data_IF_216795638498
#
_entry.id   IF_216795638498
#
_cell.length_a   1.000
_cell.length_b   1.000
_cell.length_c   1.000
_cell.angle_alpha   90.00
_cell.angle_beta   90.00
_cell.angle_gamma   90.00
#
_symmetry.space_group_name_H-M   'P 1'
#
loop_
_entity.id
_entity.type
_entity.pdbx_description
1 polymer ?
#
# COMPACT_ATOMS: atom_id res chain seq x y z
N UNK A 1 -15.93 3.46 18.92
CA UNK A 1 -15.62 4.40 17.34
C UNK A 1 -14.28 4.39 17.71
N UNK A 2 -13.27 3.40 17.00
CA UNK A 2 -11.89 3.66 17.26
C UNK A 2 -11.77 5.15 15.76
N UNK A 3 -11.00 6.03 16.38
CA UNK A 3 -10.41 7.45 15.49
C UNK A 3 -9.70 6.38 14.63
N UNK A 4 -10.40 6.90 12.98
CA UNK A 4 -9.73 6.27 11.74
C UNK A 4 -8.71 7.51 11.77
N UNK A 5 -7.06 7.32 11.58
CA UNK A 5 -5.90 7.93 11.29
C UNK A 5 -6.14 8.27 10.43
N UNK A 6 -6.11 9.42 9.40
CA UNK A 6 -5.13 9.61 8.06
C UNK A 6 -4.06 9.91 7.97
N UNK A 7 -3.78 8.43 7.67
CA UNK A 7 -2.01 8.54 7.47
C UNK A 7 -1.37 9.59 6.42
N UNK A 8 -0.35 9.87 6.11
CA UNK A 8 0.53 10.63 5.25
C UNK A 8 1.84 9.43 4.26
N UNK A 9 2.19 9.55 3.48
CA UNK A 9 3.22 8.50 2.69
C UNK A 9 3.92 9.59 2.09
N UNK A 10 4.79 10.05 2.22
CA UNK A 10 6.37 10.60 0.97
C UNK A 10 6.44 8.95 0.26
N UNK A 11 5.92 9.66 -0.99
CA UNK A 11 6.35 9.36 -2.49
C UNK A 11 7.75 9.46 -3.14
N UNK A 12 8.54 8.27 -3.16
CA UNK A 12 9.62 8.22 -3.42
C UNK A 12 9.61 8.22 -5.53
N UNK A 13 9.88 9.13 -6.62
CA UNK A 13 9.59 9.00 -7.95
C UNK A 13 9.49 8.22 -8.10
N UNK A 14 10.08 6.74 -8.39
CA UNK A 14 9.31 5.78 -9.39
C UNK A 14 8.15 5.24 -8.51
N UNK A 15 7.42 5.63 -7.57
CA UNK A 15 6.06 5.05 -6.45
C UNK A 15 5.34 6.12 -7.21
N UNK A 16 5.35 7.28 -7.31
CA UNK A 16 4.54 8.52 -7.80
C UNK A 16 4.27 8.04 -9.81
N UNK A 17 5.56 7.82 -10.04
CA UNK A 17 5.22 7.42 -11.53
C UNK A 17 4.54 6.31 -11.96
N UNK A 18 4.58 5.18 -11.10
CA UNK A 18 3.79 4.24 -10.88
C UNK A 18 2.69 4.22 -10.82
N UNK A 19 2.09 4.78 -9.98
CA UNK A 19 0.43 5.35 -9.36
C UNK A 19 -0.41 5.75 -10.89
N UNK A 20 0.72 6.64 -11.71
CA UNK A 20 -0.10 7.79 -12.77
C UNK A 20 0.14 6.91 -14.10
N UNK A 21 1.25 6.07 -14.39
CA UNK A 21 1.88 5.53 -15.81
C UNK A 21 0.93 3.99 -15.33
N UNK A 22 0.71 3.46 -14.29
CA UNK A 22 0.47 1.83 -13.98
C UNK A 22 -0.57 1.76 -13.66
N UNK A 23 -1.68 2.63 -12.29
CA UNK A 23 -2.19 2.55 -11.89
C UNK A 23 -1.88 1.63 -10.66
N UNK A 24 -0.60 1.85 -9.89
CA UNK A 24 -0.14 0.74 -8.90
C UNK A 24 -1.50 1.20 -7.87
N UNK A 25 -1.65 0.25 -7.17
CA UNK A 25 -2.67 0.25 -5.78
C UNK A 25 -2.44 -0.04 -4.94
N UNK A 26 -0.67 -0.29 -4.58
CA UNK A 26 -0.13 -1.23 -3.66
C UNK A 26 0.31 0.14 -2.42
N UNK A 27 0.28 0.24 -1.73
CA UNK A 27 0.47 1.25 -0.09
C UNK A 27 1.80 0.60 0.79
N UNK A 28 2.72 0.86 1.16
CA UNK A 28 3.65 0.17 2.58
C UNK A 28 4.97 1.09 2.92
N UNK A 29 5.65 0.32 3.87
CA UNK A 29 6.91 0.79 4.24
C UNK A 29 6.36 2.48 5.18
N UNK A 30 7.39 3.63 5.64
CA UNK A 30 7.11 4.84 6.22
C UNK A 30 5.87 5.43 5.58
N UNK A 31 4.97 5.40 7.07
CA UNK A 31 4.15 6.24 7.18
C UNK A 31 4.06 7.04 8.19
N UNK A 32 3.14 8.32 7.96
CA UNK A 32 3.12 9.08 9.40
C UNK A 32 1.81 9.40 9.39
N UNK A 33 1.35 10.17 10.45
CA UNK A 33 -0.20 10.64 10.63
C UNK A 33 -0.17 11.89 10.27
N UNK A 34 -0.96 12.24 9.01
CA UNK A 34 -1.22 13.87 7.96
C UNK A 34 -0.98 14.60 8.80
N UNK A 35 -2.29 14.77 10.21
CA UNK A 35 -2.09 15.80 11.09
C UNK A 35 -0.91 16.40 11.21
N UNK A 36 0.00 15.71 12.18
CA UNK A 36 1.37 15.55 13.16
C UNK A 36 2.14 16.41 11.73
N UNK A 37 2.03 16.20 10.12
CA UNK A 37 2.73 16.57 9.77
C UNK A 37 2.09 17.60 8.95
N UNK A 38 1.29 18.59 9.28
CA UNK A 38 0.31 19.71 8.56
C UNK A 38 1.27 20.97 8.25
N UNK A 39 2.22 21.02 9.10
CA UNK A 39 3.28 21.97 9.13
C UNK A 39 4.56 21.68 8.29
N UNK A 40 4.57 20.52 7.67
CA UNK A 40 5.57 20.40 6.60
C UNK A 40 5.12 21.17 5.36
N UNK A 41 5.36 22.42 4.82
CA UNK A 41 4.55 23.02 4.05
C UNK A 41 4.90 23.26 2.25
N UNK A 42 6.68 22.79 2.74
CA UNK A 42 7.43 23.04 1.70
C UNK A 42 7.80 21.66 1.01
N UNK A 43 8.39 21.26 -0.17
CA UNK A 43 9.22 19.94 -0.20
C UNK A 43 10.58 20.10 0.54
N UNK A 44 11.06 20.92 0.77
CA UNK A 44 12.75 21.03 1.23
C UNK A 44 12.26 20.90 2.74
N UNK A 45 11.30 21.44 3.56
CA UNK A 45 10.63 20.84 4.65
C UNK A 45 10.06 19.37 5.16
N UNK A 46 9.88 18.70 4.31
CA UNK A 46 9.12 17.35 4.16
C UNK A 46 10.16 16.99 3.92
N UNK A 47 11.21 16.75 2.94
CA UNK A 47 12.05 15.86 2.58
C UNK A 47 13.54 15.51 3.96
N UNK A 48 13.63 16.76 4.70
CA UNK A 48 14.36 17.02 5.57
C UNK A 48 13.78 16.39 6.85
N UNK A 49 12.35 16.60 6.80
CA UNK A 49 12.09 15.49 7.63
C UNK A 49 11.98 14.10 7.92
N UNK A 50 12.28 13.47 6.46
CA UNK A 50 12.33 11.84 6.08
C UNK A 50 14.38 11.86 6.24
N UNK A 51 15.10 12.88 6.13
CA UNK A 51 16.85 12.47 6.14
C UNK A 51 17.08 13.07 5.04
N UNK A 52 15.93 13.65 4.11
CA UNK A 52 16.50 13.63 2.71
C UNK A 52 17.12 14.85 2.36
N UNK A 53 18.16 15.12 2.18
CA UNK A 53 18.96 16.74 1.71
C UNK A 53 18.48 16.85 0.28
N UNK A 54 17.38 17.30 -0.24
CA UNK A 54 16.87 17.49 -0.96
C UNK A 54 15.59 18.99 -1.55
N UNK A 55 16.01 19.27 -1.93
CA UNK A 55 15.08 20.72 -2.52
C UNK A 55 14.45 20.80 -3.72
N UNK A 56 13.87 19.59 -4.62
CA UNK A 56 13.26 19.70 -5.36
C UNK A 56 12.32 21.13 -5.58
N UNK A 57 11.22 21.07 -6.60
CA UNK A 57 10.02 21.85 -7.21
C UNK A 57 9.00 21.89 -6.75
N UNK A 58 9.00 20.35 -6.52
CA UNK A 58 7.78 19.27 -5.72
C UNK A 58 8.70 18.12 -4.63
N UNK A 59 7.46 17.86 -4.08
CA UNK A 59 7.01 16.17 -3.30
C UNK A 59 5.81 16.03 -3.39
N UNK A 60 5.84 14.40 -4.28
CA UNK A 60 4.46 13.83 -3.96
C UNK A 60 4.26 13.06 -2.62
N UNK A 61 3.18 12.95 -2.00
CA UNK A 61 2.56 12.69 -0.99
C UNK A 61 1.06 11.84 -1.19
N UNK A 62 0.91 10.62 -0.28
CA UNK A 62 -0.91 9.85 -0.73
C UNK A 62 -1.31 10.17 1.08
N UNK A 63 -2.56 10.74 1.22
CA UNK A 63 -3.17 10.72 2.17
C UNK A 63 -4.19 9.47 2.05
N UNK A 64 -4.26 8.75 3.12
CA UNK A 64 -5.04 7.18 3.25
C UNK A 64 -5.72 7.44 4.54
N UNK A 65 -6.83 6.96 4.66
CA UNK A 65 -7.26 6.42 5.81
C UNK A 65 -6.29 4.71 6.32
N UNK A 66 -6.21 4.89 7.27
CA UNK A 66 -5.68 3.53 8.03
C UNK A 66 -6.48 2.33 7.57
N UNK A 67 -5.69 1.15 6.47
CA UNK A 67 -5.79 0.05 6.33
C UNK A 67 -6.51 -0.69 7.18
N UNK A 68 -7.50 -1.35 7.22
CA UNK A 68 -8.16 -2.21 8.62
C UNK A 68 -6.67 -3.36 9.12
N UNK A 69 -6.79 -3.72 8.17
CA UNK A 69 -5.61 -5.29 8.23
C UNK A 69 -4.56 -4.94 7.86
N UNK A 70 -3.67 -3.61 7.43
CA UNK A 70 -2.39 -3.19 7.91
C UNK A 70 -1.56 -3.48 9.18
N UNK A 71 -0.80 -4.29 9.59
CA UNK A 71 -0.20 -3.81 10.55
C UNK A 71 1.26 -3.10 10.38
N UNK A 72 1.29 -2.10 11.76
CA UNK A 72 2.24 -0.97 11.85
C UNK A 72 3.42 -1.71 12.55
N UNK A 73 4.66 -1.45 12.41
CA UNK A 73 5.81 -1.76 13.61
C UNK A 73 6.39 -0.41 13.44
N UNK A 74 7.32 -0.37 14.78
CA UNK A 74 7.99 0.80 14.93
C UNK A 74 9.03 0.25 14.03
N UNK A 75 9.65 1.67 13.31
CA UNK A 75 11.14 1.70 13.06
C UNK A 75 12.20 0.72 13.25
N UNK A 76 13.14 0.34 12.80
CA UNK A 76 14.18 -0.43 13.46
C UNK A 76 15.35 0.67 13.73
N UNK A 77 16.35 -0.06 14.27
CA UNK A 77 17.61 0.54 15.38
C UNK A 77 18.67 0.47 14.42
N UNK A 78 18.05 -0.57 13.61
CA UNK A 78 19.76 -1.45 12.87
C UNK A 78 20.95 -0.55 12.10
N UNK A 79 21.50 -0.58 11.64
CA UNK A 79 22.59 0.46 10.99
C UNK A 79 22.11 0.23 9.66
N UNK A 80 22.17 0.93 8.94
CA UNK A 80 21.71 1.23 7.29
C UNK A 80 22.17 1.55 6.50
N UNK A 81 22.43 1.62 5.38
CA UNK A 81 23.27 2.70 4.09
C UNK A 81 22.09 4.09 4.04
N UNK A 82 20.89 3.64 4.23
CA UNK A 82 19.96 4.79 4.59
C UNK A 82 19.42 5.41 5.53
N UNK A 83 18.98 6.47 5.75
CA UNK A 83 18.61 7.02 7.62
C UNK A 83 16.95 6.48 7.94
N UNK A 84 17.51 5.53 8.79
CA UNK A 84 16.02 4.92 9.61
C UNK A 84 15.33 5.95 10.63
N UNK A 85 14.56 5.54 11.31
CA UNK A 85 13.85 6.57 12.21
C UNK A 85 13.92 6.05 13.80
N UNK A 86 15.07 5.43 14.30
CA UNK A 86 15.30 4.70 15.88
C UNK A 86 14.47 5.36 16.40
N UNK A 87 13.87 6.53 16.76
CA UNK A 87 13.43 7.31 18.11
C UNK A 87 12.10 6.78 17.66
N UNK A 88 11.57 6.56 16.76
CA UNK A 88 10.04 6.62 15.75
C UNK A 88 9.59 7.86 15.79
N UNK A 89 10.10 8.91 15.53
CA UNK A 89 9.65 10.17 15.00
C UNK A 89 10.33 10.26 13.69
N UNK A 90 10.03 11.69 12.94
CA UNK A 90 10.53 11.84 12.18
C UNK A 90 11.75 12.97 12.58
N UNK A 91 12.44 13.01 11.49
CA UNK A 91 13.91 14.04 11.82
C UNK A 91 13.23 15.25 11.92
N UNK A 92 14.38 16.39 12.20
CA UNK A 92 14.25 17.94 12.44
C UNK A 92 13.36 18.21 13.64
N UNK A 93 12.80 19.67 13.74
CA UNK A 93 11.88 19.95 14.21
C UNK A 93 10.43 19.39 14.14
N UNK A 94 9.82 17.96 13.47
CA UNK A 94 8.85 17.60 13.58
C UNK A 94 8.87 16.47 14.15
N UNK A 95 7.95 16.37 15.45
CA UNK A 95 7.83 14.94 16.12
C UNK A 95 6.91 14.19 16.11
N UNK A 96 6.63 14.40 14.74
CA UNK A 96 5.30 13.46 14.11
C UNK A 96 5.97 11.86 14.30
N UNK A 97 5.18 11.12 14.84
CA UNK A 97 5.40 9.34 14.74
C UNK A 97 6.00 8.99 13.45
N UNK A 98 6.37 8.10 13.11
CA UNK A 98 6.71 7.01 12.11
C UNK A 98 6.52 5.37 12.36
N UNK A 99 5.84 5.49 11.27
CA UNK A 99 5.77 3.68 11.68
C UNK A 99 6.02 3.25 10.25
N UNK A 100 6.56 1.73 10.58
CA UNK A 100 6.35 0.85 9.04
C UNK A 100 5.19 0.15 8.88
N UNK A 101 4.15 0.77 7.97
CA UNK A 101 3.17 -0.19 7.71
C UNK A 101 3.35 -1.45 6.46
N UNK A 102 3.27 -2.43 7.35
CA UNK A 102 3.13 -3.38 6.04
C UNK A 102 2.52 -3.41 4.51
N UNK A 103 3.00 -3.93 3.63
CA UNK A 103 1.95 -3.97 2.22
C UNK A 103 0.63 -4.47 2.44
N UNK A 104 -0.30 -3.52 1.58
CA UNK A 104 -1.81 -3.75 1.65
C UNK A 104 -1.70 -2.66 0.06
N UNK A 105 -3.23 -2.81 -0.19
CA UNK A 105 -4.03 -2.04 -0.95
C UNK A 105 -4.44 -0.46 -0.63
N UNK A 106 -4.21 0.67 -1.24
CA UNK A 106 -4.37 1.93 -1.00
C UNK A 106 -5.93 1.46 -0.40
N UNK A 107 -6.34 2.40 0.80
CA UNK A 107 -7.40 2.38 0.69
C UNK A 107 -8.74 3.74 0.34
N UNK A 108 -9.58 3.19 0.44
CA UNK A 108 -10.56 3.66 -0.81
C UNK A 108 -10.74 5.20 -0.57
N UNK A 109 -10.53 6.39 -1.38
CA UNK A 109 -10.68 7.41 -1.01
C UNK A 109 -9.29 8.36 -0.48
N UNK A 110 -8.54 7.37 -1.10
CA UNK A 110 -6.64 7.43 -1.05
C UNK A 110 -6.50 8.81 -2.00
N UNK A 111 -5.59 10.02 -1.67
CA UNK A 111 -5.72 10.73 -2.27
C UNK A 111 -4.26 11.57 -2.43
N UNK A 112 -4.15 11.57 -3.98
CA UNK A 112 -2.38 11.83 -4.35
C UNK A 112 -2.49 13.45 -4.45
N UNK A 113 -1.11 13.62 -3.66
CA UNK A 113 -1.47 15.23 -3.81
C UNK A 113 -0.16 15.95 -4.22
N UNK A 114 0.27 16.96 -4.97
CA UNK A 114 1.59 17.38 -4.76
C UNK A 114 1.69 18.51 -4.05
N UNK A 115 3.08 18.70 -3.58
CA UNK A 115 2.90 19.87 -2.44
C UNK A 115 4.48 20.29 -3.52
N UNK A 116 4.11 21.92 -3.77
CA UNK A 116 5.00 22.62 -4.44
C UNK A 116 5.92 23.54 -3.47
N UNK A 117 7.72 23.76 -4.52
CA UNK A 117 8.10 25.04 -3.12
C UNK A 117 7.09 26.18 -2.88
N UNK A 118 6.14 27.15 -3.09
CA UNK A 118 5.11 28.07 -2.52
C UNK A 118 4.67 27.56 -1.52
N UNK A 119 4.39 26.52 -1.33
CA UNK A 119 3.76 25.56 -0.30
C UNK A 119 2.19 25.68 -0.98
N UNK A 120 1.91 25.78 -2.13
CA UNK A 120 0.78 24.97 -2.74
C UNK A 120 0.57 23.55 -2.80
N UNK A 121 -0.73 23.01 -2.21
CA UNK A 121 -0.81 21.70 -2.12
C UNK A 121 -1.86 21.33 -3.52
N UNK A 122 -1.64 20.14 -4.52
CA UNK A 122 -2.58 20.06 -5.20
C UNK A 122 -3.13 18.68 -5.47
N UNK A 123 -4.08 17.80 -5.18
CA UNK A 123 -4.89 16.98 -5.16
C UNK A 123 -4.45 16.23 -6.93
N UNK A 124 -3.70 15.82 -7.15
CA UNK A 124 -3.51 14.87 -8.60
C UNK A 124 -4.35 13.77 -8.50
N UNK A 125 -4.91 13.06 -7.90
CA UNK A 125 -5.71 11.99 -8.55
C UNK A 125 -6.22 11.32 -6.44
N UNK A 126 -7.30 10.44 -7.09
CA UNK A 126 -7.77 10.26 -5.94
C UNK A 126 -8.26 8.01 -6.29
N UNK A 127 -8.25 7.40 -5.37
CA UNK A 127 -8.07 5.89 -5.47
C UNK A 127 -9.42 5.70 -5.64
N UNK A 128 -10.09 5.17 -6.52
CA UNK A 128 -11.99 4.65 -6.28
C UNK A 128 -11.73 3.57 -5.97
N UNK A 129 -11.32 2.69 -5.30
CA UNK A 129 -11.31 0.85 -5.33
C UNK A 129 -10.34 0.16 -6.33
N UNK A 130 -10.68 -1.16 -5.68
CA UNK A 130 -10.27 -2.13 -7.02
C UNK A 130 -11.24 -2.03 -8.42
N UNK A 131 -12.09 -2.22 -8.73
CA UNK A 131 -12.70 -1.89 -9.27
C UNK A 131 -12.65 -0.58 -10.41
N UNK A 132 -11.96 0.36 -10.03
CA UNK A 132 -11.87 1.26 -10.45
C UNK A 132 -10.50 1.91 -10.78
N UNK A 133 -9.36 1.91 -9.64
CA UNK A 133 -8.23 2.48 -9.44
C UNK A 133 -8.21 3.68 -9.38
N UNK A 134 -6.64 4.70 -9.61
CA UNK A 134 -6.54 6.03 -10.26
C UNK A 134 -7.17 6.50 -10.62
N UNK A 135 -7.84 7.42 -10.30
CA UNK A 135 -8.92 8.78 -11.34
C UNK A 135 -7.93 9.09 -11.95
N UNK A 136 -7.64 9.23 -13.27
CA UNK A 136 -6.80 10.03 -14.47
C UNK A 136 -4.81 8.85 -14.64
N UNK A 137 -5.21 7.82 -14.07
CA UNK A 137 -4.10 6.99 -14.33
C UNK A 137 -3.93 6.48 -15.94
N UNK A 138 -3.17 5.98 -16.14
CA UNK A 138 -3.05 6.07 -17.71
C UNK A 138 -3.15 4.62 -18.14
N UNK A 139 -3.53 3.24 -16.60
CA UNK A 139 -3.80 2.57 -16.52
C UNK A 139 -4.39 1.54 -15.82
N UNK A 140 -5.41 0.99 -15.40
CA UNK A 140 -6.26 -0.25 -14.66
C UNK A 140 -5.28 -1.11 -14.13
N UNK A 141 -4.80 -1.47 -13.17
CA UNK A 141 -4.32 -2.67 -13.03
C UNK A 141 -5.00 -3.27 -12.01
N UNK A 142 -5.36 -4.30 -12.71
CA UNK A 142 -6.03 -5.41 -12.14
C UNK A 142 -5.61 -5.53 -10.85
N UNK A 143 -6.07 -5.97 -9.57
CA UNK A 143 -5.63 -6.15 -8.08
C UNK A 143 -5.24 -7.70 -7.89
N UNK A 144 -4.45 -8.02 -7.77
CA UNK A 144 -3.91 -9.09 -6.49
C UNK A 144 -4.64 -9.62 -5.39
N UNK A 145 -4.46 -11.05 -5.79
CA UNK A 145 -5.63 -11.63 -4.40
C UNK A 145 -4.56 -11.86 -3.53
N UNK A 146 -3.05 -11.85 -3.48
CA UNK A 146 -2.20 -11.31 -2.82
C UNK A 146 -1.52 -9.89 -1.93
N UNK A 147 -2.47 -9.26 -2.28
CA UNK A 147 -2.62 -7.76 -1.78
C UNK A 147 -3.73 -7.08 -1.33
N UNK A 148 -3.66 -6.86 -0.22
CA UNK A 148 -5.25 -5.99 -0.12
C UNK A 148 -5.87 -6.87 0.18
N UNK A 149 -7.66 -6.03 0.87
CA UNK A 149 -8.85 -6.62 1.24
C UNK A 149 -9.47 -7.58 0.27
N UNK A 150 -9.64 -8.49 0.88
CA UNK A 150 -11.10 -9.34 -0.12
C UNK A 150 -12.23 -9.58 1.17
N UNK A 151 -13.17 -10.19 0.54
CA UNK A 151 -14.40 -10.45 1.34
C UNK A 151 -14.90 -11.71 1.02
N UNK A 152 -15.71 -12.83 1.54
CA UNK A 152 -16.18 -13.34 1.41
C UNK A 152 -17.89 -12.86 1.44
N UNK A 153 -18.85 -12.87 0.04
CA UNK A 153 -20.12 -12.82 0.24
C UNK A 153 -20.47 -13.51 -0.55
N UNK A 154 -21.91 -14.39 0.34
CA UNK A 154 -22.63 -15.34 -0.39
C UNK A 154 -22.07 -16.54 -0.81
N UNK A 155 -20.67 -17.01 -0.03
CA UNK A 155 -19.87 -18.01 -0.04
C UNK A 155 -18.71 -17.48 -0.94
N UNK A 156 -18.87 -16.42 -1.98
CA UNK A 156 -17.87 -16.20 -3.00
C UNK A 156 -16.58 -15.15 -2.76
N UNK A 157 -15.18 -15.16 -2.99
CA UNK A 157 -14.51 -14.39 -2.59
C UNK A 157 -14.40 -13.35 -3.78
N UNK A 158 -14.51 -11.80 -3.54
CA UNK A 158 -14.25 -10.75 -4.26
C UNK A 158 -13.27 -9.68 -3.83
N UNK A 159 -12.47 -9.43 -4.77
CA UNK A 159 -12.00 -7.96 -4.08
C UNK A 159 -12.20 -7.00 -3.42
N UNK A 160 -12.26 -6.44 -2.40
CA UNK A 160 -12.95 -6.02 -1.44
C UNK A 160 -12.63 -3.79 -1.12
N UNK A 161 -12.85 -3.33 -1.04
CA UNK A 161 -12.75 -2.06 -0.24
C UNK A 161 -13.66 -2.32 0.85
N UNK A 162 -13.29 -1.71 1.78
CA UNK A 162 -14.12 -1.29 3.42
C UNK A 162 -14.27 0.17 3.43
N UNK A 163 -15.22 0.83 3.96
CA UNK A 163 -15.90 2.00 3.92
C UNK A 163 -16.78 2.19 4.68
N UNK A 164 -16.57 2.41 6.15
CA UNK A 164 -17.30 2.36 7.09
C UNK A 164 -17.77 1.49 7.23
N UNK A 165 -19.08 0.99 7.27
CA UNK A 165 -20.60 0.07 7.28
C UNK A 165 -20.66 -0.85 6.49
N UNK A 166 -20.07 -0.15 4.98
CA UNK A 166 -20.22 -0.61 3.85
C UNK A 166 -18.92 -1.14 3.43
N UNK A 167 -18.84 -2.45 2.08
CA UNK A 167 -17.96 -3.22 1.40
C UNK A 167 -18.41 -3.06 -0.23
N UNK A 168 -17.04 -2.37 -0.58
CA UNK A 168 -17.45 -2.46 -2.09
C UNK A 168 -16.79 -3.86 -2.49
N UNK A 169 -17.72 -4.58 -2.79
CA UNK A 169 -17.48 -6.14 -3.92
C UNK A 169 -16.75 -5.48 -5.44
N UNK A 170 -16.30 -6.40 -5.27
CA UNK A 170 -15.18 -6.32 -7.01
C UNK A 170 -14.54 -7.77 -7.37
N UNK A 171 -15.41 -8.05 -8.73
CA UNK A 171 -15.22 -9.23 -9.38
C UNK A 171 -14.39 -8.92 -10.80
N UNK A 172 -13.80 -9.57 -10.84
CA UNK A 172 -13.24 -9.88 -12.63
C UNK A 172 -13.69 -11.02 -12.94
N UNK A 173 -14.36 -10.78 -14.29
CA UNK A 173 -15.21 -11.99 -14.55
C UNK A 173 -15.88 -11.87 -16.14
N UNK A 174 -16.09 -12.89 -16.74
CA UNK A 174 -16.74 -12.15 -18.33
C UNK A 174 -18.31 -11.84 -17.99
N UNK A 175 -18.78 -12.70 -16.72
CA UNK A 175 -20.04 -12.07 -16.81
C UNK A 175 -20.01 -11.93 -15.01
N UNK A 176 -21.18 -10.75 -14.82
CA UNK A 176 -21.09 -10.20 -13.55
C UNK A 176 -22.11 -11.27 -13.06
N UNK A 177 -21.95 -11.60 -11.40
CA UNK A 177 -22.64 -12.06 -10.47
C UNK A 177 -24.01 -11.02 -10.32
N UNK A 178 -25.26 -11.60 -9.65
CA UNK A 178 -26.38 -11.04 -9.39
C UNK A 178 -26.36 -9.62 -8.86
N UNK A 179 -26.63 -8.63 -9.30
CA UNK A 179 -26.65 -7.39 -8.48
C UNK A 179 -25.71 -6.71 -8.61
N UNK A 180 -24.44 -7.60 -9.24
CA UNK A 180 -23.41 -5.84 -9.97
C UNK A 180 -23.56 -5.18 -11.32
N UNK A 181 -23.37 -4.00 -10.75
CA UNK A 181 -22.87 -2.86 -12.22
C UNK A 181 -21.49 -3.44 -12.64
N UNK A 182 -21.51 -3.22 -14.10
CA UNK A 182 -20.08 -3.33 -15.05
C UNK A 182 -19.50 -1.70 -15.18
N UNK A 183 -18.51 -2.47 -14.63
CA UNK A 183 -17.60 -0.35 -14.43
C UNK A 183 -16.56 -0.45 -15.62
N UNK A 184 -15.96 -1.54 -15.76
CA UNK A 184 -15.00 -1.92 -17.11
C UNK A 184 -15.25 -3.35 -17.87
N UNK A 185 -15.07 -3.57 -19.01
CA UNK A 185 -15.35 -4.92 -19.59
C UNK A 185 -14.57 -5.81 -18.63
N UNK A 186 -15.50 -6.83 -18.52
CA UNK A 186 -15.37 -7.62 -17.07
C UNK A 186 -15.24 -7.16 -15.83
N UNK A 187 -15.11 -6.29 -15.42
CA UNK A 187 -14.92 -5.89 -14.17
C UNK A 187 -16.75 -5.58 -13.79
N UNK A 188 -16.91 -6.22 -12.68
CA UNK A 188 -18.03 -5.82 -11.81
C UNK A 188 -18.06 -5.21 -10.49
N UNK A 189 -18.70 -4.43 -10.05
CA UNK A 189 -18.93 -4.33 -8.66
C UNK A 189 -20.15 -4.03 -8.21
N UNK A 190 -20.42 -4.23 -6.70
CA UNK A 190 -21.44 -4.24 -5.83
C UNK A 190 -21.07 -3.35 -4.63
N UNK A 191 -22.14 -3.18 -3.94
CA UNK A 191 -22.74 -2.16 -2.58
C UNK A 191 -22.84 -2.96 -2.01
N UNK A 192 -21.83 -3.72 -0.32
CA UNK A 192 -22.51 -4.65 0.53
C UNK A 192 -22.64 -4.46 2.04
N UNK A 193 -23.64 -4.48 2.86
CA UNK A 193 -22.90 -4.03 4.01
C UNK A 193 -22.45 -4.99 4.52
N UNK A 194 -20.84 -3.97 5.58
CA UNK A 194 -20.14 -5.32 6.02
C UNK A 194 -20.44 -6.44 7.02
N UNK A 195 -22.00 -6.15 7.71
CA UNK A 195 -21.76 -7.52 8.31
C UNK A 195 -22.48 -8.51 7.33
N UNK A 196 -22.55 -8.92 6.50
CA UNK A 196 -22.82 -9.94 5.72
C UNK A 196 -21.89 -10.11 5.08
N UNK A 197 -20.17 -9.42 4.91
CA UNK A 197 -19.18 -10.05 4.72
C UNK A 197 -18.30 -11.17 5.69
N UNK A 198 -17.36 -11.70 5.21
CA UNK A 198 -16.03 -12.15 5.94
C UNK A 198 -15.26 -11.46 5.75
N UNK A 199 -14.59 -9.87 6.00
CA UNK A 199 -13.47 -9.24 5.58
C UNK A 199 -11.94 -9.76 6.14
N UNK A 200 -11.14 -9.80 5.13
CA UNK A 200 -9.79 -10.70 5.69
C UNK A 200 -9.09 -9.76 4.11
N UNK A 201 -7.52 -10.19 4.36
CA UNK A 201 -6.10 -10.02 3.29
C UNK A 201 -6.06 -11.22 3.37
N UNK A 202 -5.39 -11.68 2.46
CA UNK A 202 -4.51 -13.31 2.15
C UNK A 202 -2.89 -12.82 2.55
N UNK A 203 -2.17 -13.13 2.99
CA UNK A 203 -0.54 -12.47 2.96
C UNK A 203 0.47 -14.07 2.09
N UNK A 204 0.86 -14.03 1.40
CA UNK A 204 1.62 -15.07 0.82
C UNK A 204 3.29 -15.02 1.23
N UNK A 205 3.52 -15.62 1.75
CA UNK A 205 5.35 -15.34 2.09
C UNK A 205 5.49 -16.57 1.66
N UNK A 206 7.14 -16.84 1.07
CA UNK A 206 8.19 -17.76 0.76
C UNK A 206 9.21 -17.48 0.91
N UNK A 207 10.44 -18.21 -0.01
CA UNK A 207 11.87 -17.67 0.33
C UNK A 207 12.02 -17.74 -1.59
N UNK A 208 13.55 -17.04 -1.69
CA UNK A 208 14.13 -17.12 -2.62
C UNK A 208 15.60 -16.76 -2.69
N UNK A 209 16.07 -17.80 -3.24
CA UNK A 209 17.43 -18.39 -2.70
C UNK A 209 17.87 -18.00 -1.33
N UNK A 210 17.16 -18.74 -0.41
CA UNK A 210 17.10 -18.68 0.89
C UNK A 210 16.70 -17.59 1.67
N UNK A 211 15.98 -16.49 1.22
CA UNK A 211 15.87 -15.09 1.52
C UNK A 211 14.42 -15.00 1.55
N UNK A 212 13.74 -14.19 2.78
CA UNK A 212 12.06 -14.50 3.17
C UNK A 212 11.63 -13.40 2.23
N UNK A 213 10.58 -13.91 1.79
CA UNK A 213 9.72 -13.09 0.85
C UNK A 213 8.41 -13.18 1.10
N UNK A 214 7.45 -11.86 0.71
CA UNK A 214 6.12 -11.78 0.72
C UNK A 214 6.03 -11.64 -0.96
N UNK A 215 4.47 -12.58 -1.70
CA UNK A 215 4.16 -12.75 -3.08
C UNK A 215 3.44 -11.65 -2.78
N UNK A 216 3.57 -10.69 -3.94
CA UNK A 216 2.80 -9.63 -4.17
C UNK A 216 1.92 -9.71 -5.50
N UNK A 217 2.20 -10.62 -6.25
CA UNK A 217 1.85 -11.09 -7.31
C UNK A 217 2.45 -12.02 -7.93
N UNK A 218 1.75 -13.42 -8.62
CA UNK A 218 2.36 -14.40 -9.41
C UNK A 218 1.09 -14.16 -10.63
N UNK A 219 2.24 -13.97 -11.70
CA UNK A 219 1.58 -14.27 -12.98
C UNK A 219 2.43 -14.46 -14.13
N UNK A 220 1.79 -15.97 -14.91
CA UNK A 220 2.33 -17.30 -16.09
C UNK A 220 3.79 -17.81 -14.75
N UNK A 221 5.10 -17.55 -15.50
CA UNK A 221 5.91 -17.59 -15.29
C UNK A 221 7.02 -17.31 -14.25
N UNK A 222 6.53 -15.83 -13.47
CA UNK A 222 7.05 -14.77 -13.13
C UNK A 222 6.22 -14.99 -11.48
N UNK A 223 7.14 -14.21 -11.12
CA UNK A 223 6.50 -13.68 -9.19
C UNK A 223 7.06 -12.25 -9.26
N UNK A 224 6.06 -11.15 -8.86
CA UNK A 224 6.51 -9.76 -7.75
C UNK A 224 6.58 -10.35 -6.65
N UNK A 225 7.87 -9.74 -5.90
CA UNK A 225 8.47 -10.12 -4.39
C UNK A 225 8.55 -8.82 -3.53
N UNK A 226 8.39 -8.89 -2.57
CA UNK A 226 9.07 -7.92 -1.64
C UNK A 226 9.45 -8.60 -0.48
N UNK A 227 11.02 -8.37 -0.34
CA UNK A 227 11.87 -8.66 0.57
C UNK A 227 11.22 -8.31 1.83
N UNK A 228 11.34 -9.62 2.72
CA UNK A 228 10.91 -9.20 4.20
C UNK A 228 12.09 -8.92 5.25
N UNK A 229 13.04 -8.75 4.35
CA UNK A 229 14.23 -8.26 5.18
C UNK A 229 14.41 -6.86 4.43
N UNK A 230 15.30 -6.02 5.28
CA UNK A 230 16.45 -4.38 4.66
C UNK A 230 17.45 -4.88 4.44
N UNK A 231 18.35 -5.98 4.41
CA UNK A 231 19.84 -6.38 4.13
C UNK A 231 20.22 -6.04 2.53
N UNK A 232 20.92 -5.04 1.88
CA UNK A 232 21.35 -5.03 0.90
C UNK A 232 22.15 -6.38 0.51
N UNK A 233 22.38 -7.00 1.54
CA UNK A 233 23.83 -8.20 0.73
C UNK A 233 22.20 -9.05 0.31
N UNK A 234 21.32 -9.39 1.32
CA UNK A 234 20.17 -10.01 0.56
C UNK A 234 19.42 -9.52 -0.62
N UNK A 235 19.01 -8.14 -0.97
CA UNK A 235 18.91 -7.92 -1.56
C UNK A 235 19.56 -8.33 -3.09
N UNK A 236 20.84 -8.12 -3.06
CA UNK A 236 22.06 -8.14 -3.86
C UNK A 236 21.79 -9.75 -4.21
N UNK A 237 21.34 -11.05 -3.35
CA UNK A 237 21.41 -12.15 -3.71
C UNK A 237 20.36 -12.76 -4.27
N UNK A 238 19.14 -11.63 -4.12
CA UNK A 238 17.88 -12.16 -5.14
C UNK A 238 17.68 -11.16 -6.42
N UNK A 239 18.68 -10.54 -6.45
CA UNK A 239 18.73 -9.20 -7.48
C UNK A 239 17.14 -8.36 -7.38
N UNK A 240 16.93 -7.63 -6.24
CA UNK A 240 16.19 -7.00 -5.45
C UNK A 240 16.46 -5.38 -6.11
N UNK A 241 15.36 -4.80 -6.24
CA UNK A 241 16.05 -3.16 -6.41
C UNK A 241 15.52 -2.30 -5.43
N UNK A 242 16.12 -1.51 -4.64
CA UNK A 242 15.56 -0.66 -3.69
C UNK A 242 14.83 0.42 -4.45
N UNK A 243 13.48 0.32 -3.87
CA UNK A 243 12.11 0.96 -4.50
C UNK A 243 11.72 2.54 -3.91
N UNK A 244 12.14 2.19 -2.42
CA UNK A 244 12.27 3.24 -1.37
C UNK A 244 13.34 2.94 -0.09
N UNK A 245 13.52 3.54 0.63
CA UNK A 245 14.29 3.39 1.88
C UNK A 245 13.93 2.43 2.91
N UNK A 246 14.86 1.36 2.36
CA UNK A 246 14.75 -0.03 3.66
C UNK A 246 13.37 -1.46 2.91
N UNK A 247 13.21 -0.97 1.81
CA UNK A 247 12.25 -1.87 0.49
C UNK A 247 12.68 -1.81 -0.76
N UNK A 248 12.86 -3.07 -0.81
CA UNK A 248 13.49 -4.48 -1.69
C UNK A 248 12.43 -4.90 -2.56
N UNK A 249 12.09 -5.20 -3.75
CA UNK A 249 11.40 -5.37 -4.39
C UNK A 249 12.26 -5.94 -6.00
N UNK A 250 11.58 -7.42 -6.17
CA UNK A 250 12.29 -7.73 -7.41
C UNK A 250 10.87 -8.51 -8.49
N UNK A 251 11.57 -9.25 -9.87
CA UNK A 251 10.47 -9.80 -10.56
C UNK A 251 11.49 -10.76 -10.71
N UNK A 252 11.16 -12.01 -10.23
CA UNK A 252 11.34 -13.51 -9.98
C UNK A 252 11.27 -14.41 -10.58
N UNK A 253 11.58 -15.58 -10.94
CA UNK A 253 11.17 -16.76 -11.86
C UNK A 253 10.59 -17.39 -11.25
N UNK A 254 8.85 -18.09 -11.20
CA UNK A 254 7.87 -18.33 -10.36
C UNK A 254 8.52 -19.76 -9.56
N UNK A 255 9.64 -20.35 -10.57
CA UNK A 255 9.84 -21.26 -10.27
C UNK A 255 11.22 -21.29 -8.61
N UNK A 256 11.96 -20.11 -8.69
CA UNK A 256 12.26 -20.11 -7.57
C UNK A 256 12.23 -19.71 -6.42
N UNK A 257 10.27 -19.61 -5.83
CA UNK A 257 9.61 -19.81 -5.29
C UNK A 257 9.38 -21.01 -3.96
N UNK A 258 10.21 -20.91 -3.54
CA UNK A 258 10.16 -22.30 -2.14
C UNK A 258 8.96 -21.73 -0.69
N UNK A 259 8.96 -23.22 0.04
CA UNK A 259 8.46 -22.69 0.87
C UNK A 259 7.51 -21.94 1.01
N UNK A 260 6.24 -22.11 -0.02
CA UNK A 260 4.67 -21.41 0.36
C UNK A 260 4.24 -21.07 1.06
N UNK A 261 3.62 -20.12 1.78
CA UNK A 261 2.60 -20.62 3.21
C UNK A 261 1.61 -19.27 2.90
N UNK A 262 0.50 -19.47 2.76
CA UNK A 262 -0.51 -18.61 2.71
C UNK A 262 -1.35 -18.28 4.26
N UNK A 263 -1.31 -17.34 4.63
CA UNK A 263 -2.13 -16.43 5.77
C UNK A 263 -3.33 -15.85 6.09
N UNK A 264 -4.37 -15.87 6.29
CA UNK A 264 -5.89 -15.63 6.25
C UNK A 264 -6.02 -14.53 7.74
N UNK A 265 -5.46 -13.00 7.47
CA UNK A 265 -5.77 -12.07 8.27
C UNK A 265 -7.15 -11.65 8.48
N UNK A 266 -8.31 -12.61 9.71
CA UNK A 266 -9.66 -11.68 9.66
C UNK A 266 -10.07 -10.61 10.31
N UNK A 267 -10.09 -9.60 9.77
CA UNK A 267 -10.85 -8.26 9.88
C UNK A 267 -12.25 -9.03 10.96
N UNK A 268 -11.87 -9.11 11.93
CA UNK A 268 -12.51 -9.34 13.50
C UNK A 268 -13.18 -7.72 14.14
N UNK A 269 -14.47 -7.22 13.71
CA UNK A 269 -14.87 -5.76 14.08
C UNK A 269 -14.75 -6.12 15.86
N UNK A 270 -13.97 -5.22 16.43
CA UNK A 270 -13.29 -5.15 18.05
C UNK A 270 -14.85 -5.53 18.62
N UNK A 271 -15.58 -5.82 18.95
CA UNK A 271 -16.31 -5.42 19.98
C UNK A 271 -16.45 -4.12 21.06
N UNK A 272 -17.09 -2.94 20.41
CA UNK A 272 -16.14 -2.04 21.95
C UNK A 272 -16.56 -2.45 22.87
N UNK A 273 -15.54 -2.13 23.43
CA UNK A 273 -15.09 -2.77 25.09
C UNK A 273 -15.24 -1.18 25.94
#
# INVERSE_FOLDING_TARGET
>A
MAEHFVLQKLLAAPVSNAIVENGLDQVGGYVTEASAVVGLRTPAELLAAYGIDAAPDFADVVRFEQPRLATFTKPSDTERPWLDFPSGFLHGGSLAPVWRMSRTRFSYGAEYWRIRSDGEQKRLSRYEGAARGWVGAKRWRPPSSMVGTLARWQGREFFADVIAETVLLTAIADDGPAGFEQVRPQVWFASVPVSECEVFERVFTAHVDGVPVRVLRSAGSTAEVLLLTDDPADAQRVGAGLVEAGVFEAVVDASRLADVHGVENQWAPTADK
#
